data_IF_366348599391
#
_entry.id   IF_366348599391
#
_cell.length_a   1.000
_cell.length_b   1.000
_cell.length_c   1.000
_cell.angle_alpha   90.00
_cell.angle_beta   90.00
_cell.angle_gamma   90.00
#
_symmetry.space_group_name_H-M   'P 1'
#
loop_
_entity.id
_entity.type
_entity.pdbx_description
1 polymer ?
#
# COMPACT_ATOMS: atom_id res chain seq x y z
N UNK A 1 10.11 32.08 -25.28
CA UNK A 1 9.84 31.47 -23.84
C UNK A 1 10.15 29.69 -24.12
N UNK A 2 10.45 29.26 -23.02
CA UNK A 2 11.28 27.53 -23.35
C UNK A 2 9.97 26.85 -23.32
N UNK A 3 9.72 25.99 -23.95
CA UNK A 3 8.56 24.99 -24.53
C UNK A 3 8.23 24.52 -22.74
N UNK A 4 9.13 24.04 -21.86
CA UNK A 4 8.89 23.54 -20.89
C UNK A 4 7.86 24.80 -19.79
N UNK A 5 8.45 25.60 -20.07
CA UNK A 5 7.37 26.92 -19.34
C UNK A 5 5.83 27.17 -19.58
N UNK A 6 5.94 26.84 -20.93
CA UNK A 6 4.51 26.84 -21.23
C UNK A 6 3.80 25.60 -20.68
N UNK A 7 4.24 24.47 -21.20
CA UNK A 7 3.64 23.10 -20.70
C UNK A 7 3.40 22.73 -18.94
N UNK A 8 4.33 23.33 -18.70
CA UNK A 8 4.49 23.81 -16.66
C UNK A 8 3.08 24.85 -17.03
N UNK A 9 2.92 25.73 -17.20
CA UNK A 9 1.56 26.71 -17.20
C UNK A 9 0.33 26.03 -17.49
N UNK A 10 0.49 25.17 -18.62
CA UNK A 10 -0.69 24.31 -19.23
C UNK A 10 -1.12 23.35 -18.38
N UNK A 11 0.04 22.72 -17.89
CA UNK A 11 -0.59 21.73 -16.51
C UNK A 11 -1.36 22.85 -15.44
N UNK A 12 -0.57 23.50 -14.65
CA UNK A 12 -0.99 24.40 -13.89
C UNK A 12 -2.25 25.11 -13.69
N UNK A 13 -2.50 25.58 -14.88
CA UNK A 13 -3.81 26.36 -15.47
C UNK A 13 -4.95 25.69 -15.65
N UNK A 14 -4.78 24.08 -16.00
CA UNK A 14 -5.54 22.99 -16.61
C UNK A 14 -6.67 22.77 -15.38
N UNK A 15 -8.01 22.99 -15.68
CA UNK A 15 -9.28 22.91 -14.90
C UNK A 15 -9.40 21.26 -14.23
N UNK A 16 -9.06 20.17 -15.02
CA UNK A 16 -8.57 18.73 -14.76
C UNK A 16 -8.01 18.20 -13.72
N UNK A 17 -6.69 18.87 -13.43
CA UNK A 17 -5.63 18.55 -13.08
C UNK A 17 -5.57 19.25 -11.69
N UNK A 18 -6.36 20.44 -11.61
CA UNK A 18 -6.67 21.10 -10.31
C UNK A 18 -7.89 20.44 -9.43
N UNK A 19 -8.72 20.32 -10.15
CA UNK A 19 -9.75 19.17 -9.94
C UNK A 19 -9.32 17.82 -9.11
N UNK A 20 -8.70 16.82 -9.89
CA UNK A 20 -7.98 15.65 -9.86
C UNK A 20 -6.92 15.97 -8.24
N UNK A 21 -6.07 16.87 -8.49
CA UNK A 21 -4.77 17.64 -6.97
C UNK A 21 -5.70 17.77 -6.11
N UNK A 22 -7.00 18.94 -6.32
CA UNK A 22 -8.08 18.61 -5.04
C UNK A 22 -8.28 17.90 -4.07
N UNK A 23 -8.91 17.09 -4.80
CA UNK A 23 -9.75 15.85 -4.80
C UNK A 23 -8.94 14.85 -3.87
N UNK A 24 -7.41 14.73 -5.03
CA UNK A 24 -6.35 13.87 -4.33
C UNK A 24 -5.83 14.55 -2.79
N UNK A 25 -5.70 15.68 -2.65
CA UNK A 25 -5.59 16.42 -1.28
C UNK A 25 -6.87 16.45 -0.19
N UNK A 26 -7.72 16.55 -0.62
CA UNK A 26 -8.87 16.31 0.41
C UNK A 26 -9.13 14.61 0.91
N UNK A 27 -8.66 14.04 -0.16
CA UNK A 27 -8.98 12.47 0.38
C UNK A 27 -7.83 12.31 1.28
N UNK A 28 -6.87 12.89 0.91
CA UNK A 28 -5.32 12.86 2.37
C UNK A 28 -6.09 13.61 3.67
N UNK A 29 -6.38 14.73 3.54
CA UNK A 29 -7.41 15.34 4.46
C UNK A 29 -7.95 14.47 5.57
N UNK A 30 -9.38 14.04 4.86
CA UNK A 30 -9.66 13.30 5.63
C UNK A 30 -9.27 12.09 5.81
N UNK A 31 -8.12 11.42 5.60
CA UNK A 31 -7.52 10.48 6.13
C UNK A 31 -7.27 10.56 7.59
N UNK A 32 -6.45 11.79 7.40
CA UNK A 32 -5.66 12.71 9.02
C UNK A 32 -6.54 12.61 9.66
N UNK A 33 -8.19 13.68 9.73
CA UNK A 33 -8.55 13.66 9.97
C UNK A 33 -9.90 12.60 10.63
N UNK A 34 -9.57 11.44 9.90
CA UNK A 34 -11.07 10.29 10.32
C UNK A 34 -9.70 9.19 11.34
N UNK A 35 -8.33 9.27 11.10
CA UNK A 35 -7.08 9.20 12.18
C UNK A 35 -7.20 9.57 13.35
N UNK A 36 -7.96 11.24 13.32
CA UNK A 36 -7.63 11.98 14.51
C UNK A 36 -8.71 11.62 15.50
N UNK A 37 -10.09 11.38 15.10
CA UNK A 37 -11.01 10.91 15.67
C UNK A 37 -11.34 9.79 16.29
N UNK A 38 -10.75 8.95 15.35
CA UNK A 38 -10.52 7.25 15.67
C UNK A 38 -9.54 6.67 17.24
N UNK A 39 -8.62 7.87 17.04
CA UNK A 39 -7.68 7.81 17.89
C UNK A 39 -7.60 8.50 19.17
N UNK A 40 -7.46 7.99 20.55
CA UNK A 40 -7.25 8.86 21.74
C UNK A 40 -6.04 8.47 22.24
N UNK A 41 -5.91 9.50 23.40
CA UNK A 41 -4.55 9.62 24.23
C UNK A 41 -5.12 8.62 25.07
N UNK A 42 -4.29 7.68 26.26
CA UNK A 42 -4.79 6.97 26.65
C UNK A 42 -4.36 7.13 28.00
N UNK A 43 -5.72 7.47 28.93
CA UNK A 43 -5.16 8.03 30.80
C UNK A 43 -5.19 6.84 31.49
N UNK A 44 -4.57 6.82 32.80
CA UNK A 44 -4.52 6.19 33.28
C UNK A 44 -5.58 5.75 34.10
N UNK A 45 -6.72 5.55 34.28
CA UNK A 45 -7.81 4.82 33.79
C UNK A 45 -8.74 3.86 33.14
N UNK A 46 -8.10 4.26 31.91
CA UNK A 46 -8.17 3.50 30.55
C UNK A 46 -6.87 2.36 30.85
N UNK A 47 -5.90 2.47 31.36
CA UNK A 47 -4.57 1.44 31.43
C UNK A 47 -5.70 0.09 32.38
N UNK A 48 -6.24 1.18 33.81
CA UNK A 48 -6.60 0.03 34.70
C UNK A 48 -7.77 -0.43 34.37
N UNK A 49 -8.42 -0.44 33.01
CA UNK A 49 -9.66 -1.39 33.08
C UNK A 49 -9.16 -1.81 31.70
N UNK A 50 -8.12 -1.35 31.02
CA UNK A 50 -7.48 -2.47 30.40
C UNK A 50 -6.34 -4.23 30.98
N UNK A 51 -5.66 -3.39 32.03
CA UNK A 51 -5.52 -4.35 33.07
C UNK A 51 -6.69 -5.90 33.39
N UNK A 52 -7.64 -4.87 33.92
CA UNK A 52 -8.71 -6.13 34.38
C UNK A 52 -9.60 -6.62 33.94
N UNK A 53 -9.55 -5.99 32.07
CA UNK A 53 -10.12 -7.02 31.26
C UNK A 53 -9.08 -8.23 30.72
N UNK A 54 -8.13 -8.23 30.47
CA UNK A 54 -7.09 -8.93 30.84
C UNK A 54 -6.78 -10.09 31.49
N UNK A 55 -6.87 -9.45 32.70
CA UNK A 55 -7.25 -10.05 33.82
C UNK A 55 -8.45 -11.18 34.19
N UNK A 56 -9.72 -10.63 33.18
CA UNK A 56 -10.82 -11.32 33.50
C UNK A 56 -10.65 -12.14 32.49
N UNK A 57 -10.85 -11.75 31.01
CA UNK A 57 -10.17 -12.03 30.50
C UNK A 57 -9.24 -13.70 30.33
N UNK A 58 -8.30 -13.67 31.18
CA UNK A 58 -7.08 -14.82 31.59
C UNK A 58 -7.62 -15.69 32.47
N UNK A 59 -8.54 -14.97 33.44
CA UNK A 59 -9.62 -15.74 34.42
C UNK A 59 -10.46 -17.22 33.88
N UNK A 60 -11.23 -16.12 32.53
CA UNK A 60 -12.24 -17.18 31.51
C UNK A 60 -11.48 -18.13 30.56
N UNK A 61 -10.05 -18.26 30.19
CA UNK A 61 -9.85 -19.04 29.87
C UNK A 61 -8.77 -20.34 30.40
N UNK A 62 -8.59 -19.86 31.79
CA UNK A 62 -8.10 -20.51 32.80
C UNK A 62 -9.85 -21.77 33.38
N UNK A 63 -10.51 -21.26 33.93
CA UNK A 63 -11.96 -21.75 33.86
C UNK A 63 -12.20 -22.45 32.60
N UNK A 64 -12.15 -22.42 30.89
CA UNK A 64 -12.43 -22.71 30.17
C UNK A 64 -11.22 -24.21 30.00
N UNK A 65 -10.21 -23.64 29.99
CA UNK A 65 -8.90 -25.05 30.05
C UNK A 65 -9.16 -26.07 30.69
N UNK A 66 -9.82 -25.57 32.16
CA UNK A 66 -9.93 -26.97 33.17
C UNK A 66 -11.49 -27.64 32.92
N UNK A 67 -12.23 -27.21 32.64
CA UNK A 67 -13.54 -27.39 32.13
C UNK A 67 -13.02 -28.74 30.93
N UNK A 68 -12.01 -27.95 30.17
CA UNK A 68 -12.12 -28.78 29.11
C UNK A 68 -11.28 -29.91 29.27
N UNK A 69 -10.00 -29.75 30.11
CA UNK A 69 -9.44 -30.77 30.83
C UNK A 69 -10.11 -31.88 31.34
N UNK A 70 -11.47 -31.73 32.35
CA UNK A 70 -12.36 -32.24 32.82
C UNK A 70 -13.00 -33.02 32.12
N UNK A 71 -13.28 -32.57 30.86
CA UNK A 71 -14.41 -33.21 29.58
C UNK A 71 -13.30 -34.41 28.85
N UNK A 72 -12.14 -34.28 29.02
CA UNK A 72 -10.93 -35.40 28.07
C UNK A 72 -11.18 -36.11 28.82
N UNK A 73 -10.66 -35.86 30.45
CA UNK A 73 -10.80 -36.99 31.37
C UNK A 73 -11.80 -37.94 31.40
N UNK A 74 -13.16 -37.37 31.08
CA UNK A 74 -13.92 -38.23 31.19
C UNK A 74 -14.45 -38.86 29.98
N UNK A 75 -14.13 -38.31 28.57
CA UNK A 75 -13.91 -38.97 27.49
C UNK A 75 -13.26 -40.28 27.47
N UNK A 76 -12.21 -40.19 28.27
CA UNK A 76 -10.91 -41.30 28.40
C UNK A 76 -11.66 -42.06 28.88
N UNK A 77 -12.18 -42.63 29.87
CA UNK A 77 -12.76 -42.86 31.14
C UNK A 77 -13.96 -43.85 30.49
N UNK A 78 -15.04 -43.17 29.89
CA UNK A 78 -15.97 -43.87 29.16
C UNK A 78 -15.60 -44.19 27.51
N UNK A 79 -14.27 -44.46 27.02
CA UNK A 79 -13.97 -44.61 26.29
C UNK A 79 -14.17 -44.22 24.84
N UNK A 80 -14.53 -42.90 24.94
CA UNK A 80 -15.39 -42.39 23.66
C UNK A 80 -14.35 -40.87 23.09
N UNK A 81 -13.14 -41.50 23.95
CA UNK A 81 -11.85 -40.35 23.19
C UNK A 81 -10.99 -40.82 21.68
N UNK A 82 -11.60 -41.67 20.69
CA UNK A 82 -11.39 -42.42 19.63
C UNK A 82 -11.43 -41.51 18.45
N UNK A 83 -12.12 -40.24 18.71
CA UNK A 83 -12.65 -39.55 17.63
C UNK A 83 -11.55 -38.35 17.45
N UNK A 84 -10.05 -38.48 17.61
CA UNK A 84 -9.38 -37.58 17.42
C UNK A 84 -10.33 -35.63 17.67
N UNK A 85 -10.68 -35.69 19.23
CA UNK A 85 -11.51 -34.66 19.43
C UNK A 85 -10.17 -33.76 20.95
N UNK A 86 -9.70 -34.86 21.22
CA UNK A 86 -8.97 -35.08 22.28
C UNK A 86 -7.44 -35.64 22.26
N UNK A 87 -6.26 -34.05 23.30
CA UNK A 87 -5.32 -35.51 22.93
C UNK A 87 -5.41 -36.51 23.50
N UNK A 88 -4.04 -37.33 23.37
CA UNK A 88 -3.67 -38.65 24.05
C UNK A 88 -3.63 -38.18 25.29
N UNK A 89 -2.63 -37.17 26.10
CA UNK A 89 -2.73 -36.44 27.52
C UNK A 89 -3.25 -35.71 27.67
N UNK A 90 -4.45 -35.56 28.41
CA UNK A 90 -5.18 -34.09 28.92
C UNK A 90 -4.14 -33.42 29.35
N UNK A 91 -3.47 -33.32 29.57
CA UNK A 91 -2.32 -32.88 30.82
C UNK A 91 -2.15 -31.68 30.14
N UNK A 92 -2.23 -31.59 28.68
CA UNK A 92 -1.73 -30.94 27.73
C UNK A 92 -2.54 -29.53 27.55
N UNK A 93 -3.50 -29.47 27.73
CA UNK A 93 -4.77 -29.00 27.66
C UNK A 93 -4.20 -28.24 29.06
N UNK A 94 -3.88 -26.64 28.63
CA UNK A 94 -3.35 -25.95 29.81
C UNK A 94 -3.85 -24.51 29.14
N UNK A 95 -4.20 -23.50 30.60
CA UNK A 95 -4.24 -22.35 29.70
C UNK A 95 -3.09 -21.59 29.09
N UNK A 96 -3.18 -20.93 28.33
CA UNK A 96 -1.52 -20.01 28.18
C UNK A 96 -1.22 -19.17 28.94
N UNK A 97 -0.22 -18.70 29.06
CA UNK A 97 0.69 -17.92 29.84
C UNK A 97 -0.08 -16.51 29.86
N UNK A 98 0.22 -16.36 31.32
CA UNK A 98 -0.88 -15.16 31.55
C UNK A 98 0.06 -13.80 30.76
N UNK A 99 1.12 -13.80 29.98
CA UNK A 99 2.05 -12.79 29.12
C UNK A 99 1.60 -12.74 28.09
N UNK A 100 0.83 -13.83 27.57
CA UNK A 100 0.15 -13.82 26.18
C UNK A 100 -1.09 -13.10 26.25
N UNK A 101 -1.92 -13.00 27.24
CA UNK A 101 -3.05 -11.69 27.71
C UNK A 101 -2.56 -10.43 27.74
N UNK A 102 -2.71 -9.60 27.10
CA UNK A 102 -1.82 -8.20 27.35
C UNK A 102 -3.17 -7.26 27.18
N UNK A 103 -2.48 -6.51 27.86
CA UNK A 103 -3.38 -5.33 28.51
C UNK A 103 -4.04 -4.14 27.16
N UNK A 104 -2.71 -4.47 26.16
CA UNK A 104 -2.74 -3.24 25.02
C UNK A 104 -4.19 -4.01 24.46
N UNK A 105 -4.36 -5.08 24.42
CA UNK A 105 -5.39 -5.01 23.69
C UNK A 105 -7.01 -5.00 24.20
N UNK A 106 -7.04 -4.60 25.04
CA UNK A 106 -8.40 -4.43 25.64
C UNK A 106 -8.37 -2.53 25.27
N UNK A 107 -6.59 -1.88 25.07
CA UNK A 107 -6.74 -0.47 25.29
C UNK A 107 -7.63 0.14 24.08
N UNK A 108 -8.37 1.87 24.30
CA UNK A 108 -8.55 2.04 22.65
C UNK A 108 -7.56 2.24 21.79
N UNK A 109 -7.79 2.77 20.20
CA UNK A 109 -6.89 2.81 19.43
C UNK A 109 -6.46 3.96 19.65
N UNK A 110 -4.76 4.09 19.59
CA UNK A 110 -4.20 5.53 19.84
C UNK A 110 -2.87 5.58 19.32
N UNK A 111 -2.47 6.52 18.64
CA UNK A 111 -1.79 6.67 17.18
C UNK A 111 -0.37 6.92 18.22
N UNK A 112 0.68 5.91 18.42
CA UNK A 112 1.58 5.48 18.08
C UNK A 112 3.07 6.34 17.22
N UNK A 113 3.36 7.42 17.14
CA UNK A 113 4.32 7.99 16.11
C UNK A 113 5.26 6.82 15.89
N UNK A 114 6.00 6.68 16.49
CA UNK A 114 7.11 5.44 16.09
C UNK A 114 6.62 4.49 15.62
N UNK A 115 5.40 3.86 15.54
CA UNK A 115 5.16 2.58 15.40
C UNK A 115 4.21 2.43 14.15
N UNK A 116 3.88 3.52 13.78
CA UNK A 116 2.15 3.75 13.32
C UNK A 116 2.90 4.33 11.78
N UNK A 117 3.46 5.46 11.69
CA UNK A 117 4.15 6.39 10.89
C UNK A 117 3.87 6.08 9.87
N UNK A 118 4.94 5.03 9.67
CA UNK A 118 5.97 4.50 8.68
C UNK A 118 4.39 4.09 7.59
N UNK A 119 3.54 3.15 8.22
CA UNK A 119 2.39 2.17 7.80
C UNK A 119 1.72 3.59 6.99
N UNK A 120 1.39 4.79 7.48
CA UNK A 120 0.41 5.74 6.92
C UNK A 120 1.11 6.39 5.76
N UNK A 121 2.40 6.40 5.42
CA UNK A 121 2.74 6.22 3.93
C UNK A 121 2.62 5.66 2.63
N UNK A 122 2.23 4.45 3.26
CA UNK A 122 1.62 3.59 2.15
C UNK A 122 0.21 4.27 1.56
N UNK A 123 -0.72 4.68 2.01
CA UNK A 123 -1.98 5.18 1.44
C UNK A 123 -1.91 6.39 1.04
N UNK A 124 -0.64 7.40 1.80
CA UNK A 124 -0.42 8.43 1.36
C UNK A 124 0.32 8.67 -0.56
N UNK A 125 1.22 7.07 -0.49
CA UNK A 125 1.78 7.03 -1.61
C UNK A 125 0.90 6.92 -2.45
N UNK A 126 0.04 5.58 -2.48
CA UNK A 126 -0.86 4.89 -3.24
C UNK A 126 -2.04 5.40 -3.81
N UNK A 127 -2.45 6.88 -3.29
CA UNK A 127 -3.41 8.20 -3.35
C UNK A 127 -3.14 9.13 -4.25
N UNK A 128 -1.70 9.53 -3.94
CA UNK A 128 -0.77 10.33 -5.11
C UNK A 128 -0.69 9.44 -6.15
N UNK A 129 0.10 8.36 -6.21
CA UNK A 129 0.39 7.74 -7.19
C UNK A 129 -0.91 7.40 -7.99
N UNK A 130 -1.84 7.39 -7.80
CA UNK A 130 -3.10 7.32 -8.63
C UNK A 130 -3.82 8.46 -9.07
N UNK A 131 -3.44 9.63 -8.49
CA UNK A 131 -3.86 11.03 -8.83
C UNK A 131 -2.40 11.25 -10.05
N UNK A 132 -1.34 10.95 -9.70
CA UNK A 132 -0.41 11.53 -10.48
C UNK A 132 -0.15 10.43 -11.83
N UNK A 133 -1.05 9.01 -12.07
CA UNK A 133 -1.46 8.47 -13.03
C UNK A 133 -2.43 8.93 -14.05
N UNK A 134 -3.49 9.48 -13.31
CA UNK A 134 -4.91 10.01 -13.70
C UNK A 134 -4.48 11.47 -14.37
N UNK A 135 -3.56 12.16 -13.94
CA UNK A 135 -2.97 13.59 -14.29
C UNK A 135 -2.03 13.22 -15.61
N UNK A 136 -1.25 12.26 -15.70
CA UNK A 136 -0.09 12.12 -16.30
C UNK A 136 -0.78 11.34 -17.60
N UNK A 137 -2.00 10.72 -17.23
CA UNK A 137 -3.04 9.61 -18.53
C UNK A 137 -3.58 10.98 -19.62
N UNK A 138 -4.45 12.04 -18.97
CA UNK A 138 -5.09 13.28 -19.10
C UNK A 138 -4.17 14.23 -19.73
N UNK A 139 -2.92 14.35 -19.11
CA UNK A 139 -2.20 15.64 -19.63
C UNK A 139 -1.81 15.00 -21.22
N UNK A 140 -1.60 14.28 -21.39
CA UNK A 140 -0.93 13.67 -23.09
C UNK A 140 -2.45 12.96 -23.88
N UNK A 141 -3.05 12.08 -23.26
CA UNK A 141 -4.15 12.21 -23.85
C UNK A 141 -5.55 12.73 -24.60
N UNK A 142 -5.64 13.62 -24.18
CA UNK A 142 -6.78 14.63 -24.12
C UNK A 142 -5.64 15.89 -25.48
N UNK A 143 -4.51 15.79 -25.45
CA UNK A 143 -3.99 16.51 -26.60
C UNK A 143 -4.24 15.70 -27.82
N UNK A 144 -3.66 14.07 -28.03
CA UNK A 144 -3.49 13.42 -29.01
C UNK A 144 -5.52 13.48 -29.53
N UNK A 145 -6.13 13.84 -28.39
CA UNK A 145 -7.86 13.22 -29.13
C UNK A 145 -8.29 14.75 -29.26
N UNK A 146 -7.92 16.18 -29.27
CA UNK A 146 -8.16 17.01 -29.67
C UNK A 146 -7.01 17.53 -30.47
N UNK A 147 -6.22 16.70 -31.27
CA UNK A 147 -5.49 17.24 -32.37
C UNK A 147 -4.14 18.04 -32.08
N UNK A 148 -4.47 18.72 -30.80
CA UNK A 148 -3.33 19.57 -30.19
C UNK A 148 -2.09 19.24 -30.27
N UNK A 149 -1.92 17.75 -30.36
CA UNK A 149 -0.54 17.21 -30.65
C UNK A 149 0.09 17.48 -31.26
N UNK A 150 -0.61 17.37 -32.37
CA UNK A 150 -0.64 17.24 -34.09
C UNK A 150 -0.18 18.77 -34.38
N UNK A 151 -1.18 19.73 -34.01
CA UNK A 151 -0.65 21.02 -34.39
C UNK A 151 0.45 21.29 -33.41
N UNK A 152 1.14 21.12 -32.65
CA UNK A 152 2.51 21.11 -31.61
C UNK A 152 3.57 20.68 -33.14
N UNK A 153 3.44 19.38 -33.07
CA UNK A 153 4.39 18.81 -34.25
C UNK A 153 4.72 19.35 -35.60
N UNK A 154 3.56 20.01 -36.15
CA UNK A 154 3.69 20.68 -36.98
C UNK A 154 4.56 22.23 -37.14
N UNK A 155 4.89 22.50 -35.58
CA UNK A 155 5.09 23.38 -35.00
C UNK A 155 6.79 23.25 -34.84
N UNK A 156 6.78 21.94 -33.78
CA UNK A 156 8.18 21.63 -33.38
C UNK A 156 8.73 20.12 -34.29
N UNK A 157 9.24 19.83 -35.64
CA UNK A 157 9.56 18.70 -36.17
C UNK A 157 10.73 17.44 -35.18
N UNK A 158 10.96 18.35 -34.19
CA UNK A 158 11.75 17.17 -33.28
C UNK A 158 10.68 16.33 -31.92
N UNK A 159 10.05 15.31 -32.03
CA UNK A 159 9.04 14.71 -31.87
C UNK A 159 9.14 14.01 -30.41
N UNK A 160 10.56 13.75 -30.12
CA UNK A 160 10.96 13.22 -28.94
C UNK A 160 11.00 14.38 -28.23
N UNK A 161 11.89 15.41 -28.17
CA UNK A 161 12.30 16.72 -27.65
C UNK A 161 10.92 17.33 -27.28
N UNK A 162 9.92 17.23 -27.93
CA UNK A 162 8.44 18.16 -27.35
C UNK A 162 7.93 16.29 -26.77
N UNK A 163 7.87 15.56 -26.37
CA UNK A 163 7.30 14.31 -25.76
C UNK A 163 7.94 14.29 -24.34
N UNK A 164 9.63 13.78 -24.57
CA UNK A 164 10.24 14.18 -23.07
C UNK A 164 9.84 15.28 -22.08
N UNK A 165 9.94 16.66 -22.76
CA UNK A 165 9.76 18.24 -22.01
C UNK A 165 8.17 18.36 -21.83
N UNK A 166 7.46 17.58 -22.16
CA UNK A 166 5.94 17.49 -21.71
C UNK A 166 6.46 16.25 -20.62
N UNK A 167 6.84 15.50 -20.49
CA UNK A 167 7.02 14.43 -19.35
C UNK A 167 7.66 15.20 -18.55
N UNK A 168 9.10 15.98 -18.35
CA UNK A 168 9.68 16.46 -17.67
C UNK A 168 8.89 17.84 -16.80
N UNK A 169 8.16 18.63 -17.69
CA UNK A 169 6.92 19.58 -17.34
C UNK A 169 6.16 18.97 -16.00
N UNK A 170 5.24 17.45 -16.72
CA UNK A 170 4.52 16.95 -15.59
C UNK A 170 4.87 16.69 -14.21
N UNK A 171 6.72 15.37 -14.53
CA UNK A 171 7.03 15.54 -13.36
C UNK A 171 7.20 16.20 -12.56
N UNK A 172 7.69 17.35 -12.55
CA UNK A 172 8.13 18.64 -11.50
C UNK A 172 6.53 19.45 -11.39
N UNK A 173 5.65 19.01 -12.14
CA UNK A 173 4.50 19.65 -11.52
C UNK A 173 3.90 18.65 -10.05
N UNK A 174 4.30 17.58 -10.55
CA UNK A 174 3.68 16.43 -9.69
C UNK A 174 4.63 16.84 -8.44
N UNK A 175 5.94 16.73 -8.39
CA UNK A 175 6.83 17.27 -7.56
C UNK A 175 6.28 18.27 -6.56
N UNK A 176 6.05 19.18 -7.51
CA UNK A 176 5.25 20.52 -6.73
C UNK A 176 4.28 20.33 -5.77
N UNK A 177 3.65 19.63 -6.14
CA UNK A 177 2.22 19.35 -5.53
C UNK A 177 2.73 17.85 -4.15
N UNK A 178 3.50 17.51 -4.81
CA UNK A 178 3.65 15.97 -3.55
C UNK A 178 4.55 16.90 -2.84
N UNK A 179 5.55 17.17 -2.55
CA UNK A 179 6.81 17.45 -1.59
C UNK A 179 5.91 18.23 -0.72
N UNK A 180 4.95 19.78 -0.91
CA UNK A 180 4.21 20.04 0.43
C UNK A 180 2.78 19.40 0.90
N UNK A 181 2.19 18.64 0.15
CA UNK A 181 1.38 17.57 0.51
C UNK A 181 1.88 16.60 1.50
N UNK A 182 3.70 16.18 1.39
CA UNK A 182 4.15 15.20 2.25
C UNK A 182 4.48 15.93 3.61
N UNK A 183 4.90 17.37 3.17
CA UNK A 183 5.55 18.30 4.46
C UNK A 183 3.95 18.25 5.49
N UNK A 184 2.73 18.67 4.85
CA UNK A 184 1.61 18.66 5.39
C UNK A 184 1.06 17.02 6.33
N UNK A 185 1.06 15.61 5.03
CA UNK A 185 0.92 14.95 5.97
C UNK A 185 1.70 14.61 7.28
N UNK A 186 3.23 14.28 7.23
CA UNK A 186 3.96 14.69 8.37
C UNK A 186 3.30 15.55 9.50
N UNK A 187 3.00 16.68 9.46
CA UNK A 187 2.74 17.70 10.43
C UNK A 187 1.33 16.94 10.98
N UNK A 188 0.51 16.39 9.94
CA UNK A 188 -1.01 16.38 10.74
C UNK A 188 -0.69 14.93 11.27
N UNK A 189 -0.13 14.21 10.71
CA UNK A 189 0.45 12.77 12.15
C UNK A 189 1.17 13.37 13.27
N UNK A 190 1.46 14.13 12.73
CA UNK A 190 2.46 14.50 13.80
C UNK A 190 1.46 15.16 15.13
N UNK A 191 0.48 16.69 14.58
CA UNK A 191 0.03 16.81 15.09
C UNK A 191 -1.48 15.62 16.09
N UNK A 192 -1.62 14.96 15.40
CA UNK A 192 -2.55 13.66 15.32
C UNK A 192 -1.94 12.53 16.89
N UNK A 193 -0.53 12.82 16.34
CA UNK A 193 0.08 11.65 17.73
C UNK A 193 0.26 12.77 18.98
N UNK A 194 0.56 13.92 18.66
CA UNK A 194 0.07 14.64 20.03
C UNK A 194 -0.13 15.14 20.52
N UNK A 195 -1.95 15.15 19.86
CA UNK A 195 -3.05 15.11 20.85
C UNK A 195 -3.81 14.22 20.66
N UNK A 196 -3.91 12.99 20.53
CA UNK A 196 -4.75 11.31 20.49
C UNK A 196 -3.69 10.48 20.63
N UNK A 197 -2.46 10.12 20.81
CA UNK A 197 -1.09 9.72 20.94
C UNK A 197 -0.16 9.46 21.41
N UNK A 198 0.77 9.37 21.40
CA UNK A 198 2.42 9.71 21.82
C UNK A 198 3.02 9.73 20.35
N UNK A 199 4.35 10.64 20.84
CA UNK A 199 5.31 10.78 20.56
C UNK A 199 6.71 10.79 21.12
N UNK A 200 6.50 9.71 22.09
CA UNK A 200 7.78 9.19 23.02
C UNK A 200 8.35 8.75 22.03
N UNK A 201 9.55 8.23 22.45
CA UNK A 201 10.62 7.70 21.59
C UNK A 201 10.68 7.64 20.33
N UNK A 202 10.71 9.03 19.95
CA UNK A 202 10.91 9.81 18.79
C UNK A 202 12.57 9.81 18.50
N UNK A 203 13.11 8.76 17.66
CA UNK A 203 14.59 8.84 17.95
C UNK A 203 15.15 9.45 16.09
N UNK A 204 15.94 9.61 15.78
CA UNK A 204 16.84 10.49 14.93
C UNK A 204 16.49 9.08 13.72
N UNK A 205 16.91 7.95 14.08
CA UNK A 205 16.85 6.84 13.58
C UNK A 205 15.51 6.86 13.21
N UNK A 206 14.01 6.79 13.67
CA UNK A 206 13.25 6.74 12.89
C UNK A 206 12.62 7.59 12.35
N UNK A 207 13.05 8.96 12.58
CA UNK A 207 13.09 10.34 11.32
C UNK A 207 13.69 9.69 9.98
N UNK A 208 14.75 9.43 10.38
CA UNK A 208 15.43 8.74 8.71
C UNK A 208 14.52 7.77 8.00
N UNK A 209 14.11 6.68 8.98
CA UNK A 209 13.75 5.81 8.27
C UNK A 209 12.00 6.43 7.33
N UNK A 210 11.53 7.20 8.35
CA UNK A 210 10.54 7.45 7.52
C UNK A 210 10.31 8.53 6.79
N UNK A 211 12.09 9.25 6.78
CA UNK A 211 12.04 9.98 5.23
C UNK A 211 12.18 9.28 4.09
N UNK A 212 13.39 8.14 4.51
CA UNK A 212 13.41 7.38 3.04
C UNK A 212 12.26 6.62 2.98
N UNK A 213 11.29 5.94 3.44
CA UNK A 213 10.07 5.82 3.33
C UNK A 213 9.30 6.57 2.47
N UNK A 214 9.28 8.03 2.97
CA UNK A 214 8.34 8.86 2.04
C UNK A 214 9.20 9.49 0.89
N UNK A 215 10.79 9.81 0.33
CA UNK A 215 11.43 9.48 -0.61
C UNK A 215 10.71 8.21 -1.66
N UNK A 216 10.97 6.66 -1.28
CA UNK A 216 10.47 5.79 -2.08
C UNK A 216 8.43 6.11 -2.14
N UNK A 217 8.33 6.44 -1.50
CA UNK A 217 6.26 6.50 -2.18
C UNK A 217 6.64 8.02 -2.87
N UNK A 218 7.39 9.19 -3.25
CA UNK A 218 7.61 9.62 -3.88
C UNK A 218 7.92 8.89 -5.30
N UNK A 219 8.95 8.42 -5.09
CA UNK A 219 9.53 7.64 -6.43
C UNK A 219 8.31 7.13 -6.97
N UNK A 220 7.64 6.10 -5.89
CA UNK A 220 6.81 5.06 -7.04
C UNK A 220 5.43 6.61 -7.57
N UNK A 221 4.94 7.58 -6.39
CA UNK A 221 4.02 8.24 -8.29
C UNK A 221 4.33 8.91 -9.16
N UNK A 222 5.76 9.29 -8.88
CA UNK A 222 6.78 9.41 -10.14
C UNK A 222 6.38 8.37 -11.30
N UNK A 223 7.05 7.34 -11.13
CA UNK A 223 7.05 5.29 -11.65
C UNK A 223 5.29 5.89 -12.36
N UNK A 224 3.96 5.89 -11.75
CA UNK A 224 2.91 5.83 -12.08
C UNK A 224 2.27 6.90 -12.90
N UNK A 225 2.64 7.83 -12.37
CA UNK A 225 2.59 9.18 -13.31
C UNK A 225 3.69 8.80 -14.81
N UNK A 226 4.52 8.46 -14.68
CA UNK A 226 5.44 8.26 -16.02
C UNK A 226 4.59 7.19 -16.45
N UNK A 227 4.03 6.28 -16.23
CA UNK A 227 3.29 5.07 -16.91
C UNK A 227 2.05 5.51 -17.66
N UNK A 228 1.53 6.37 -16.49
CA UNK A 228 -0.16 6.86 -16.95
C UNK A 228 0.35 7.53 -18.45
N UNK A 229 1.01 8.51 -18.68
CA UNK A 229 1.72 9.58 -19.54
C UNK A 229 2.24 8.41 -20.49
N UNK A 230 2.91 7.28 -20.61
CA UNK A 230 3.24 6.81 -21.58
C UNK A 230 2.31 5.64 -21.97
N UNK A 231 1.31 5.16 -21.38
CA UNK A 231 0.26 4.49 -21.90
C UNK A 231 -0.77 5.67 -22.57
N UNK A 232 -0.75 6.54 -21.92
CA UNK A 232 -1.76 7.62 -22.91
C UNK A 232 -1.05 8.12 -23.62
N UNK A 233 0.16 8.19 -24.13
CA UNK A 233 0.90 8.28 -25.44
C UNK A 233 0.64 7.37 -26.02
N UNK A 234 1.32 6.16 -26.28
CA UNK A 234 0.88 4.63 -26.98
C UNK A 234 -0.68 4.24 -27.20
N UNK A 235 -1.53 4.66 -26.74
CA UNK A 235 -3.28 4.72 -26.84
C UNK A 235 -3.83 5.84 -27.76
N UNK A 236 -2.97 7.22 -27.96
CA UNK A 236 -3.35 8.38 -28.20
C UNK A 236 -4.40 8.76 -27.69
N UNK A 237 -5.10 7.87 -26.69
CA UNK A 237 -6.59 8.38 -26.20
C UNK A 237 -6.66 8.34 -24.39
N UNK A 238 -7.09 9.00 -23.43
CA UNK A 238 -6.89 8.71 -22.53
C UNK A 238 -7.29 7.63 -21.80
N UNK A 239 -8.32 7.54 -22.23
CA UNK A 239 -9.66 6.23 -22.14
C UNK A 239 -8.43 4.77 -21.94
N UNK A 240 -8.03 4.90 -23.08
CA UNK A 240 -6.69 3.69 -23.01
C UNK A 240 -6.09 3.44 -22.33
N UNK A 241 -5.31 4.08 -21.76
CA UNK A 241 -4.59 3.99 -20.71
C UNK A 241 -5.14 4.02 -19.03
N UNK A 242 -6.58 4.47 -18.93
CA UNK A 242 -7.32 4.12 -18.05
C UNK A 242 -8.01 2.64 -18.00
N UNK A 243 -8.29 2.69 -19.31
CA UNK A 243 -9.43 0.94 -19.63
C UNK A 243 -8.32 0.24 -19.30
N UNK A 244 -7.06 -0.02 -19.73
CA UNK A 244 -5.87 -0.66 -19.80
C UNK A 244 -5.41 -1.15 -18.33
N UNK A 245 -5.47 0.19 -17.17
CA UNK A 245 -4.56 -0.38 -15.88
C UNK A 245 -6.16 -0.72 -15.60
N UNK A 246 -7.14 -0.52 -15.81
CA UNK A 246 -8.49 -1.20 -15.00
C UNK A 246 -8.68 -2.68 -15.66
N UNK A 247 -8.37 -2.97 -16.78
CA UNK A 247 -8.32 -4.25 -17.42
C UNK A 247 -7.35 -5.16 -16.64
N UNK A 248 -5.77 -4.57 -16.81
CA UNK A 248 -4.89 -5.08 -16.15
C UNK A 248 -4.98 -5.66 -14.34
N UNK A 249 -5.77 -4.27 -13.79
CA UNK A 249 -6.21 -4.75 -12.40
C UNK A 249 -6.96 -5.80 -12.29
N UNK A 250 -8.09 -5.78 -12.47
CA UNK A 250 -9.14 -6.84 -12.35
C UNK A 250 -9.12 -8.17 -13.01
N UNK A 251 -8.59 -7.84 -14.00
CA UNK A 251 -8.33 -9.51 -15.20
C UNK A 251 -6.71 -9.97 -14.25
N UNK A 252 -5.89 -9.05 -15.08
CA UNK A 252 -4.19 -9.68 -14.26
C UNK A 252 -3.99 -9.43 -12.70
N UNK A 253 -4.55 -8.81 -12.18
CA UNK A 253 -4.15 -9.17 -10.63
C UNK A 253 -5.04 -9.58 -10.16
N UNK A 254 -6.55 -8.96 -10.00
CA UNK A 254 -7.88 -10.48 -9.17
C UNK A 254 -7.73 -11.51 -10.20
N UNK A 255 -8.11 -11.66 -11.00
CA UNK A 255 -7.90 -12.65 -11.78
C UNK A 255 -7.05 -13.66 -11.93
N UNK A 256 -5.92 -13.37 -11.64
CA UNK A 256 -4.70 -14.26 -11.60
C UNK A 256 -4.44 -14.82 -9.92
N UNK A 257 -4.49 -13.82 -9.66
CA UNK A 257 -5.06 -14.41 -8.22
C UNK A 257 -6.17 -15.13 -7.61
N UNK A 258 -6.86 -15.27 -8.08
CA UNK A 258 -7.87 -16.42 -7.87
C UNK A 258 -7.51 -17.55 -8.63
N UNK A 259 -7.55 -17.31 -9.84
CA UNK A 259 -6.73 -18.58 -10.79
C UNK A 259 -5.28 -19.51 -9.65
N UNK A 260 -4.73 -18.67 -9.36
CA UNK A 260 -2.85 -18.88 -8.71
C UNK A 260 -3.53 -19.51 -7.47
N UNK A 261 -4.52 -19.44 -6.41
CA UNK A 261 -5.26 -19.55 -5.38
C UNK A 261 -5.96 -20.71 -5.68
N UNK A 262 -7.21 -20.91 -6.49
CA UNK A 262 -7.32 -21.91 -6.97
C UNK A 262 -6.77 -22.98 -7.15
N UNK A 263 -5.39 -23.02 -7.98
CA UNK A 263 -5.04 -23.94 -8.13
C UNK A 263 -3.62 -24.38 -7.45
N UNK A 264 -3.86 -24.30 -6.11
CA UNK A 264 -3.02 -24.40 -5.26
C UNK A 264 -1.62 -24.05 -5.04
N UNK A 265 -1.11 -23.03 -5.87
CA UNK A 265 0.05 -22.46 -6.23
C UNK A 265 0.51 -21.99 -5.28
N UNK A 266 1.91 -22.20 -4.73
CA UNK A 266 2.89 -21.92 -3.57
C UNK A 266 2.77 -20.21 -3.65
N UNK A 267 2.43 -19.66 -2.75
CA UNK A 267 3.18 -17.67 -2.49
C UNK A 267 2.71 -17.20 -3.89
N UNK A 268 1.20 -17.73 -4.18
CA UNK A 268 0.50 -17.03 -5.28
C UNK A 268 0.41 -15.70 -5.08
N UNK A 269 0.51 -14.68 -4.25
CA UNK A 269 0.87 -13.05 -4.20
C UNK A 269 2.08 -12.67 -4.41
N UNK A 270 3.21 -13.61 -4.58
CA UNK A 270 4.51 -13.48 -5.36
C UNK A 270 4.54 -13.15 -6.83
N UNK A 271 3.56 -13.31 -7.66
CA UNK A 271 3.02 -12.97 -9.02
C UNK A 271 1.96 -11.99 -9.18
N UNK A 272 1.60 -11.47 -8.01
CA UNK A 272 0.86 -10.00 -8.25
C UNK A 272 1.86 -8.78 -7.81
N UNK A 273 0.96 -7.47 -8.59
CA UNK A 273 2.53 -6.71 -8.99
C UNK A 273 2.04 -5.97 -7.50
N UNK A 274 0.85 -5.78 -6.57
CA UNK A 274 0.60 -4.65 -5.25
C UNK A 274 1.71 -5.68 -4.23
N UNK A 275 1.88 -6.95 -4.28
CA UNK A 275 3.10 -7.28 -3.46
C UNK A 275 4.52 -6.58 -3.61
N UNK A 276 4.57 -6.43 -4.60
CA UNK A 276 6.07 -5.83 -4.94
C UNK A 276 6.04 -4.30 -4.69
N UNK A 277 4.74 -3.56 -4.67
CA UNK A 277 4.46 -2.13 -4.48
C UNK A 277 4.36 -2.11 -2.63
N UNK A 278 4.08 -3.11 -2.23
CA UNK A 278 4.25 -3.05 -0.49
C UNK A 278 5.46 -3.18 -0.52
N UNK A 279 6.76 -4.07 -1.22
CA UNK A 279 7.63 -4.72 -0.56
C UNK A 279 8.59 -3.18 -0.80
N UNK A 280 8.31 -2.90 -1.69
CA UNK A 280 8.74 -1.27 -2.09
C UNK A 280 8.75 -0.03 -0.98
N UNK A 281 7.78 -0.11 -0.69
CA UNK A 281 7.51 0.61 0.49
C UNK A 281 8.05 0.46 1.98
N UNK A 282 7.91 -0.94 2.23
CA UNK A 282 7.69 -1.64 3.41
C UNK A 282 9.31 -1.90 3.50
N UNK A 283 10.29 -2.36 2.72
CA UNK A 283 11.52 -2.60 2.30
C UNK A 283 11.53 -4.51 2.12
N UNK A 284 10.85 -5.13 3.28
CA UNK A 284 10.66 -6.42 3.10
C UNK A 284 8.97 -6.89 3.17
N UNK A 285 8.50 -8.00 2.18
CA UNK A 285 7.34 -8.54 2.70
C UNK A 285 7.42 -9.70 2.67
N UNK A 286 7.07 -10.27 3.67
CA UNK A 286 7.41 -12.28 4.17
C UNK A 286 5.90 -13.25 3.13
N UNK A 287 6.01 -13.33 2.82
CA UNK A 287 4.84 -14.29 2.56
C UNK A 287 4.64 -15.60 2.91
N UNK A 288 3.50 -16.18 3.68
CA UNK A 288 3.87 -17.09 4.25
C UNK A 288 2.51 -18.52 3.33
N UNK A 289 2.97 -19.75 3.46
CA UNK A 289 2.21 -20.63 2.87
C UNK A 289 1.96 -21.73 3.90
N UNK A 290 0.63 -21.49 4.35
CA UNK A 290 0.34 -21.85 4.99
C UNK A 290 -0.52 -23.44 5.23
N UNK A 291 -0.68 -23.74 3.45
CA UNK A 291 -0.71 -24.80 3.06
C UNK A 291 -0.22 -25.96 3.08
N UNK A 292 1.36 -25.93 3.16
CA UNK A 292 2.21 -26.79 4.48
C UNK A 292 1.90 -27.12 5.63
N UNK A 293 1.33 -26.97 6.26
CA UNK A 293 0.70 -27.21 7.29
C UNK A 293 -0.15 -28.43 7.27
N UNK A 294 -0.17 -29.47 7.23
CA UNK A 294 -0.46 -30.44 7.73
C UNK A 294 -1.77 -30.58 8.96
N UNK A 295 -2.72 -30.06 9.53
CA UNK A 295 -3.29 -29.65 10.50
C UNK A 295 -3.21 -31.03 11.49
N UNK A 296 -2.23 -30.88 12.13
CA UNK A 296 -2.38 -31.54 13.48
C UNK A 296 -2.51 -31.12 14.63
N UNK A 297 -3.77 -31.28 15.06
CA UNK A 297 -4.57 -30.74 15.68
C UNK A 297 -3.67 -30.02 17.59
N UNK A 298 -2.56 -30.43 17.17
CA UNK A 298 -1.52 -30.08 18.89
C UNK A 298 -0.24 -29.71 18.36
N UNK A 299 0.11 -29.58 17.35
CA UNK A 299 1.73 -29.34 16.51
C UNK A 299 1.96 -27.82 16.24
N UNK A 300 2.72 -27.36 16.61
CA UNK A 300 3.21 -26.14 15.72
C UNK A 300 3.68 -26.02 14.50
N UNK A 301 2.85 -25.81 13.65
CA UNK A 301 3.28 -25.33 12.31
C UNK A 301 3.76 -23.88 12.12
N UNK A 302 4.94 -24.13 11.28
CA UNK A 302 5.77 -23.54 10.74
C UNK A 302 5.79 -23.14 9.39
N UNK A 303 4.92 -22.36 8.68
CA UNK A 303 4.78 -21.86 6.83
C UNK A 303 5.94 -21.84 6.70
N UNK A 304 6.04 -22.47 5.73
CA UNK A 304 6.85 -22.19 4.34
C UNK A 304 6.94 -20.73 4.53
N UNK A 305 7.91 -19.64 4.57
CA UNK A 305 8.34 -18.48 4.08
C UNK A 305 8.96 -18.04 3.13
N UNK A 306 8.22 -17.27 2.40
CA UNK A 306 9.27 -16.52 1.18
C UNK A 306 9.30 -14.83 1.44
N UNK A 307 10.67 -14.39 1.25
CA UNK A 307 10.74 -12.84 1.32
C UNK A 307 10.73 -11.79 -0.21
N UNK A 308 9.94 -10.80 -0.32
CA UNK A 308 10.09 -9.81 -1.83
C UNK A 308 10.74 -8.88 -0.57
N UNK A 309 12.07 -8.92 -1.66
CA UNK A 309 12.55 -7.65 -1.34
C UNK A 309 12.67 -6.35 -2.25
N UNK A 310 13.11 -4.99 -1.13
CA UNK A 310 12.49 -3.63 -2.04
C UNK A 310 13.55 -3.65 -3.59
N UNK A 311 15.05 -4.38 -3.52
CA UNK A 311 15.68 -4.82 -4.49
C UNK A 311 14.84 -5.31 -5.29
N UNK A 312 14.24 -6.43 -5.39
CA UNK A 312 13.24 -7.06 -6.28
C UNK A 312 12.27 -5.78 -7.34
N UNK A 313 11.37 -5.51 -6.18
CA UNK A 313 10.77 -3.91 -6.51
C UNK A 313 11.13 -3.62 -7.20
N UNK A 314 12.19 -2.84 -6.85
CA UNK A 314 13.11 -1.87 -7.97
C UNK A 314 13.48 -2.22 -9.31
N UNK A 315 14.13 -3.69 -9.32
CA UNK A 315 14.46 -4.08 -10.46
C UNK A 315 13.06 -4.34 -11.22
N UNK A 316 11.83 -4.63 -11.10
CA UNK A 316 10.36 -4.64 -11.40
C UNK A 316 9.84 -3.68 -12.40
N UNK A 317 9.72 -2.73 -11.36
CA UNK A 317 9.06 -1.55 -11.45
C UNK A 317 10.18 -0.38 -12.45
N UNK A 318 11.50 -0.49 -12.12
CA UNK A 318 12.25 0.07 -13.72
C UNK A 318 12.73 -0.92 -14.80
N UNK A 319 12.39 -2.08 -14.91
CA UNK A 319 12.15 -2.93 -16.04
C UNK A 319 10.66 -2.60 -16.51
N UNK A 320 9.85 -2.62 -16.17
CA UNK A 320 8.60 -1.91 -16.38
C UNK A 320 8.52 -0.66 -17.18
N UNK A 321 8.95 0.35 -16.48
CA UNK A 321 8.92 2.24 -16.88
C UNK A 321 9.74 2.00 -18.29
N UNK A 322 10.99 1.33 -18.23
CA UNK A 322 11.63 1.23 -19.07
C UNK A 322 11.00 0.93 -20.56
N UNK A 323 10.52 -0.35 -20.19
CA UNK A 323 9.58 -0.98 -21.21
C UNK A 323 8.41 -0.20 -21.87
N UNK A 324 7.73 -0.21 -20.56
CA UNK A 324 6.50 1.30 -21.43
C UNK A 324 7.01 2.66 -21.46
N UNK A 325 7.40 3.17 -21.38
CA UNK A 325 8.40 4.72 -22.10
C UNK A 325 9.23 4.62 -22.98
N UNK A 326 9.83 3.40 -23.29
CA UNK A 326 10.61 2.91 -24.60
C UNK A 326 10.04 2.73 -25.53
N UNK A 327 8.75 2.01 -25.31
CA UNK A 327 7.58 1.51 -26.28
C UNK A 327 6.95 3.01 -26.59
N UNK A 328 6.56 3.83 -25.53
CA UNK A 328 5.97 5.04 -25.93
C UNK A 328 6.92 6.01 -27.09
N UNK A 329 8.16 6.24 -26.65
CA UNK A 329 9.19 7.34 -27.33
C UNK A 329 9.15 6.27 -28.52
N UNK A 330 9.71 5.10 -28.69
CA UNK A 330 9.72 4.46 -29.86
C UNK A 330 8.51 4.66 -31.34
N UNK A 331 7.44 4.04 -30.59
CA UNK A 331 6.07 4.58 -31.36
C UNK A 331 5.83 5.99 -32.00
N UNK A 332 6.28 6.96 -31.11
CA UNK A 332 6.09 8.32 -31.43
C UNK A 332 7.38 8.34 -32.61
N UNK A 333 8.35 7.93 -32.58
CA UNK A 333 9.69 8.32 -33.71
C UNK A 333 8.78 6.93 -34.93
N UNK A 334 8.36 6.34 -35.27
CA UNK A 334 7.91 5.53 -36.30
C UNK A 334 6.56 5.46 -36.83
N UNK A 335 5.35 6.05 -35.50
CA UNK A 335 4.26 6.27 -36.33
C UNK A 335 4.10 7.87 -37.63
N UNK A 336 3.78 7.15 -38.19
CA UNK A 336 3.23 8.69 -39.30
C UNK A 336 2.37 9.42 -38.77
N UNK A 337 1.91 10.31 -38.87
CA UNK A 337 0.95 11.65 -38.55
C UNK A 337 0.00 12.27 -39.80
N UNK A 338 -0.68 10.79 -40.13
CA UNK A 338 -1.88 11.32 -40.79
C UNK A 338 -3.08 10.91 -39.70
#
# INVERSE_FOLDING_TARGET
>A
MSLYRTELRRLAKRRFTRYMTLLGLVVLAAVVVGVFFTNQKIDAGQLARAERQADQQYQEQVRWSEQERVACEQAKTAGTATDGRYPPDCSVITPPPREEIKAEWFLPSTFNFRETFDETLIPFAAILALVGFVIGASFVGAEWSTGGMMNLLLWRPKRLTVLLTKLAALLTGILAVTLPAAVLWFAGFWAVASFRGSTEKVTSGVMQSAILTGVRGVALVLVLTTIGFALASLGRHTAMALGGVVALMVVGQFGLGILLSMANVKFAEAWLLPTYALAWMTKTVTLQNWNSCNATFYGECKPETMDITWQQSSVMFSVGLVVILGAALWAMRRRDIS
#
